data_IF_454779755491
#
_entry.id   IF_454779755491
#
_cell.length_a   1.000
_cell.length_b   1.000
_cell.length_c   1.000
_cell.angle_alpha   90.00
_cell.angle_beta   90.00
_cell.angle_gamma   90.00
#
_symmetry.space_group_name_H-M   'P 1'
#
loop_
_entity.id
_entity.type
_entity.pdbx_description
1 polymer ?
#
# COMPACT_ATOMS: atom_id res chain seq x y z
N UNK A 1 3.86 -2.61 10.21
CA UNK A 1 4.80 -2.42 9.61
C UNK A 1 4.39 -2.27 8.18
N UNK A 2 5.01 -0.69 7.61
CA UNK A 2 4.07 0.30 6.28
C UNK A 2 4.27 -0.69 5.08
N UNK A 3 5.69 -1.72 5.15
CA UNK A 3 6.08 -2.64 3.86
C UNK A 3 4.82 -3.69 3.65
N UNK A 4 4.63 -4.25 5.13
CA UNK A 4 3.29 -5.44 5.40
C UNK A 4 1.83 -5.18 4.86
N UNK A 5 1.47 -3.57 5.03
CA UNK A 5 0.68 -3.00 4.42
C UNK A 5 0.57 -2.83 3.13
N UNK A 6 1.34 -2.32 2.29
CA UNK A 6 1.64 -2.47 0.91
C UNK A 6 1.43 -3.39 0.37
N UNK A 7 2.46 -4.97 0.57
CA UNK A 7 2.10 -6.60 0.69
C UNK A 7 1.35 -6.39 0.59
N UNK A 8 -0.02 -6.56 1.55
CA UNK A 8 -1.20 -7.00 1.71
C UNK A 8 -2.19 -6.25 0.47
N UNK A 9 -1.95 -5.01 0.66
CA UNK A 9 -2.71 -4.49 -0.42
C UNK A 9 -2.64 -4.99 -2.17
N UNK A 10 -1.29 -5.38 -2.20
CA UNK A 10 -0.94 -5.65 -3.50
C UNK A 10 -1.57 -6.80 -4.17
N UNK A 11 -1.46 -7.60 -3.08
CA UNK A 11 -2.15 -9.32 -3.56
C UNK A 11 -3.86 -8.80 -3.40
N UNK A 12 -4.70 -8.33 -3.18
CA UNK A 12 -5.55 -7.46 -3.23
C UNK A 12 -5.94 -7.44 -4.63
N UNK A 13 -4.95 -6.48 -5.05
CA UNK A 13 -4.76 -5.79 -6.32
C UNK A 13 -4.44 -7.09 -7.34
N UNK A 14 -3.94 -7.77 -7.10
CA UNK A 14 -3.41 -8.55 -8.08
C UNK A 14 -4.51 -10.05 -8.04
N UNK A 15 -5.33 -9.76 -7.10
CA UNK A 15 -6.31 -10.90 -7.14
C UNK A 15 -8.13 -10.09 -7.85
N UNK A 16 -7.91 -8.48 -8.55
CA UNK A 16 -8.81 -8.06 -8.91
C UNK A 16 -9.67 -7.26 -8.21
N UNK A 17 -9.05 -7.01 -7.01
CA UNK A 17 -9.91 -6.12 -5.70
C UNK A 17 -9.46 -4.39 -6.39
N UNK A 18 -10.54 -3.66 -6.25
CA UNK A 18 -10.25 -2.41 -6.49
C UNK A 18 -9.08 -2.09 -5.61
N UNK A 19 -8.57 -0.81 -5.85
CA UNK A 19 -7.38 -0.53 -4.93
C UNK A 19 -7.86 0.50 -3.76
N UNK A 20 -9.08 1.10 -3.77
CA UNK A 20 -10.05 1.30 -2.79
C UNK A 20 -10.58 0.14 -1.71
N UNK A 21 -11.08 -0.58 -2.14
CA UNK A 21 -11.56 -1.85 -1.40
C UNK A 21 -10.41 -3.07 -0.60
N UNK A 22 -9.15 -2.74 -1.32
CA UNK A 22 -7.99 -3.38 -0.81
C UNK A 22 -7.67 -2.55 0.61
N UNK A 23 -7.77 -1.19 0.28
CA UNK A 23 -6.90 -0.31 1.18
C UNK A 23 -8.08 -0.58 2.39
N UNK A 24 -9.24 -0.69 2.06
CA UNK A 24 -9.95 -0.48 3.14
C UNK A 24 -10.10 -2.08 3.88
N UNK A 25 -10.02 -3.43 3.42
CA UNK A 25 -9.56 -4.67 4.07
C UNK A 25 -8.67 -4.52 4.68
N UNK A 26 -7.52 -4.09 3.91
CA UNK A 26 -6.33 -4.23 5.06
C UNK A 26 -6.38 -3.39 6.36
N UNK A 27 -6.71 -1.94 6.08
CA UNK A 27 -6.87 -1.08 7.51
C UNK A 27 -7.78 -1.20 8.32
N UNK A 28 -9.36 -2.31 8.28
CA UNK A 28 -9.37 -3.30 9.08
C UNK A 28 -9.34 -4.19 9.33
N UNK A 29 -8.67 -4.87 8.72
CA UNK A 29 -8.15 -6.29 9.39
C UNK A 29 -6.44 -6.05 9.90
N UNK A 30 -5.94 -4.72 9.87
CA UNK A 30 -4.79 -4.62 10.93
C UNK A 30 -5.42 -3.82 11.96
N UNK A 31 -6.56 -2.74 11.77
CA UNK A 31 -7.03 -1.86 12.60
C UNK A 31 -6.44 -0.37 12.66
N UNK A 32 -6.19 -0.08 11.56
CA UNK A 32 -4.97 0.73 11.48
C UNK A 32 -6.17 2.51 10.45
N UNK A 33 -6.03 3.51 10.65
CA UNK A 33 -6.76 4.41 9.69
C UNK A 33 -6.15 3.78 8.60
N UNK A 34 -7.54 4.13 7.32
CA UNK A 34 -6.77 4.09 6.08
C UNK A 34 -6.02 4.89 5.54
N UNK A 35 -6.12 5.81 5.82
CA UNK A 35 -4.93 7.08 5.61
C UNK A 35 -3.55 6.38 5.64
N UNK A 36 -3.51 6.25 6.80
CA UNK A 36 -1.97 5.17 7.12
C UNK A 36 -1.70 3.86 6.14
N UNK A 37 -2.30 2.98 5.76
CA UNK A 37 -2.12 2.14 4.65
C UNK A 37 -2.17 3.43 3.06
N UNK A 38 -3.38 4.17 3.09
CA UNK A 38 -2.74 5.03 1.66
C UNK A 38 -1.00 5.59 1.25
N UNK A 39 -0.95 5.92 2.53
CA UNK A 39 0.24 6.73 2.49
C UNK A 39 1.33 5.49 2.24
N UNK A 40 1.52 4.45 3.33
CA UNK A 40 2.31 3.23 2.82
C UNK A 40 2.66 3.11 1.45
N UNK A 41 0.84 2.74 0.72
CA UNK A 41 1.28 2.45 -0.45
C UNK A 41 1.90 3.73 -1.48
N UNK A 42 1.47 4.74 -1.34
CA UNK A 42 1.99 6.11 -1.80
C UNK A 42 3.70 5.88 -1.93
N UNK A 43 4.07 5.65 -0.60
CA UNK A 43 5.27 5.90 -0.29
C UNK A 43 5.91 4.87 -1.00
N UNK A 44 5.59 3.52 -1.04
CA UNK A 44 6.13 2.37 -1.50
C UNK A 44 6.14 2.95 -3.45
N UNK A 45 5.22 3.54 -3.73
CA UNK A 45 4.85 3.64 -5.35
C UNK A 45 6.11 4.75 -5.45
N UNK A 46 6.07 5.75 -4.34
CA UNK A 46 7.12 6.90 -4.98
C UNK A 46 8.53 6.54 -4.61
N UNK A 47 8.62 5.15 -3.75
CA UNK A 47 10.21 4.90 -3.92
C UNK A 47 10.29 4.03 -5.00
N UNK A 48 9.47 3.08 -5.30
CA UNK A 48 10.15 2.65 -6.87
C UNK A 48 9.87 3.40 -8.37
N UNK A 49 9.38 4.57 -8.27
CA UNK A 49 8.88 5.89 -9.19
C UNK A 49 10.68 6.40 -9.05
N UNK A 50 11.21 6.82 -7.68
CA UNK A 50 12.49 6.93 -7.94
C UNK A 50 13.27 6.44 -8.41
N UNK A 51 14.33 6.55 -9.44
CA UNK A 51 15.25 5.52 -10.33
C UNK A 51 16.23 6.87 -8.95
N UNK A 52 16.75 5.71 -8.46
CA UNK A 52 18.37 6.58 -7.63
C UNK A 52 18.70 7.80 -8.52
N UNK A 53 18.49 9.01 -8.53
CA UNK A 53 19.15 10.04 -8.95
C UNK A 53 20.33 9.62 -8.40
N UNK A 54 21.44 9.32 -8.60
CA UNK A 54 22.74 9.01 -8.55
C UNK A 54 23.29 9.88 -7.00
N UNK A 55 23.81 9.37 -5.88
CA UNK A 55 25.34 9.52 -6.12
C UNK A 55 26.03 8.54 -5.06
#
# INVERSE_FOLDING_TARGET
DAEELVRRVRVREEAGERRKEAIAAVAAAAGVPKREVFDAVVAAKNAEKAPQKSQ
#
